data_IF_419369110857
#
_entry.id   IF_419369110857
#
_cell.length_a   1.000
_cell.length_b   1.000
_cell.length_c   1.000
_cell.angle_alpha   90.00
_cell.angle_beta   90.00
_cell.angle_gamma   90.00
#
_symmetry.space_group_name_H-M   'P 1'
#
loop_
_entity.id
_entity.type
_entity.pdbx_description
1 polymer ?
#
# COMPACT_ATOMS: atom_id res chain seq x y z
N UNK A 1 -6.17 -8.83 -11.67
CA UNK A 1 -5.46 -9.83 -10.54
C UNK A 1 -5.38 -9.93 -9.75
N UNK A 2 -4.85 -10.66 -8.65
CA UNK A 2 -4.58 -10.60 -7.02
C UNK A 2 -2.98 -10.38 -7.12
N UNK A 3 -2.30 -9.60 -6.92
CA UNK A 3 -0.71 -9.41 -6.87
C UNK A 3 -0.14 -9.81 -5.78
N UNK A 4 -0.58 -9.55 -4.62
CA UNK A 4 -0.19 -10.31 -3.33
C UNK A 4 -0.20 -11.98 -3.46
N UNK A 5 -1.43 -12.62 -4.05
CA UNK A 5 -1.40 -14.18 -3.96
C UNK A 5 -0.17 -14.73 -5.27
N UNK A 6 -0.02 -13.73 -6.56
CA UNK A 6 0.70 -13.93 -7.34
C UNK A 6 2.13 -13.72 -6.82
N UNK A 7 2.54 -12.79 -6.21
CA UNK A 7 4.31 -12.70 -5.49
C UNK A 7 4.38 -13.70 -4.53
N UNK A 8 3.04 -14.63 -4.03
CA UNK A 8 2.81 -15.62 -3.07
C UNK A 8 3.22 -16.79 -3.80
N UNK A 9 2.72 -17.09 -4.81
CA UNK A 9 3.13 -17.88 -5.62
C UNK A 9 3.94 -18.38 -6.04
N UNK A 10 5.22 -17.07 -6.74
CA UNK A 10 6.25 -17.27 -7.28
C UNK A 10 7.46 -17.28 -5.77
N UNK A 11 7.33 -16.69 -4.55
CA UNK A 11 8.17 -17.49 -3.51
C UNK A 11 7.70 -19.22 -3.52
N UNK A 12 6.17 -19.18 -3.53
CA UNK A 12 6.27 -20.95 -3.35
C UNK A 12 7.05 -21.97 -3.89
N UNK A 13 7.48 -21.10 -4.96
CA UNK A 13 7.72 -22.00 -6.68
C UNK A 13 9.21 -21.75 -6.07
N UNK A 14 9.75 -20.59 -6.51
CA UNK A 14 11.09 -20.39 -6.54
C UNK A 14 12.30 -20.63 -5.06
N UNK A 15 11.07 -20.54 -3.73
CA UNK A 15 11.58 -20.66 -2.61
C UNK A 15 11.77 -19.34 -2.26
N UNK A 16 12.27 -18.88 -0.87
CA UNK A 16 12.20 -17.70 0.03
C UNK A 16 13.36 -17.37 0.39
N UNK A 17 14.54 -18.22 0.71
CA UNK A 17 16.02 -18.62 0.60
C UNK A 17 16.64 -18.81 -0.57
N UNK A 18 17.80 -18.19 -0.56
CA UNK A 18 18.96 -18.81 -1.38
C UNK A 18 20.39 -18.76 -0.81
N UNK A 19 20.93 -20.15 -1.22
CA UNK A 19 22.33 -19.89 -0.68
C UNK A 19 23.09 -19.11 -0.95
N UNK A 20 24.21 -18.48 -0.80
CA UNK A 20 25.12 -17.67 -1.43
C UNK A 20 26.21 -18.43 -1.25
N UNK A 21 26.37 -19.04 -0.49
CA UNK A 21 27.85 -20.21 -0.55
C UNK A 21 27.17 -21.28 -0.12
N UNK A 22 28.20 -22.74 -1.23
CA UNK A 22 27.56 -23.84 -1.23
C UNK A 22 28.85 -24.67 -0.45
N UNK A 23 29.09 -25.62 0.60
CA UNK A 23 29.90 -26.09 0.91
C UNK A 23 29.74 -27.84 0.00
N UNK A 24 30.80 -28.35 -1.17
CA UNK A 24 30.58 -29.51 -1.26
C UNK A 24 31.65 -30.35 -0.84
N UNK A 25 30.94 -31.59 -0.73
CA UNK A 25 31.78 -32.96 -0.14
C UNK A 25 31.12 -34.06 0.32
N UNK A 26 30.97 -34.76 1.30
CA UNK A 26 30.54 -36.32 1.56
C UNK A 26 30.08 -35.92 3.01
N UNK A 27 28.57 -35.80 3.53
CA UNK A 27 28.13 -36.10 4.70
C UNK A 27 27.18 -37.17 5.16
N UNK A 28 28.18 -37.63 6.48
CA UNK A 28 27.54 -38.68 6.69
C UNK A 28 26.27 -38.21 8.25
N UNK A 29 25.34 -38.04 7.93
CA UNK A 29 24.43 -37.50 9.27
C UNK A 29 24.26 -38.40 10.54
N UNK A 30 23.77 -38.19 11.47
CA UNK A 30 23.12 -39.23 12.84
C UNK A 30 22.27 -38.40 13.41
N UNK A 31 20.80 -39.25 13.48
CA UNK A 31 19.83 -38.69 14.13
C UNK A 31 20.15 -38.83 15.57
N UNK A 32 20.30 -37.61 16.27
CA UNK A 32 20.84 -37.91 17.90
C UNK A 32 19.35 -37.23 18.21
N UNK A 33 18.67 -38.28 18.85
CA UNK A 33 17.13 -37.74 19.58
C UNK A 33 17.83 -37.52 20.92
N UNK A 34 17.94 -36.35 21.77
CA UNK A 34 18.02 -36.27 22.94
C UNK A 34 16.54 -35.56 23.59
N UNK A 35 16.64 -35.52 25.13
CA UNK A 35 15.12 -35.19 25.53
C UNK A 35 16.03 -34.10 26.49
N UNK A 36 17.12 -34.09 26.64
CA UNK A 36 17.81 -33.12 27.33
C UNK A 36 18.08 -31.71 26.49
N UNK A 37 18.19 -30.59 27.08
CA UNK A 37 18.29 -29.26 25.71
C UNK A 37 19.96 -29.09 26.34
N UNK A 38 20.85 -29.44 25.35
CA UNK A 38 22.43 -29.37 25.59
C UNK A 38 22.45 -27.93 25.46
N UNK A 39 23.39 -27.00 26.38
CA UNK A 39 23.93 -25.80 26.38
C UNK A 39 24.80 -25.37 25.40
N UNK A 40 25.85 -26.14 25.16
CA UNK A 40 26.50 -25.97 23.81
C UNK A 40 27.04 -27.22 23.35
N UNK A 41 26.66 -26.93 21.83
CA UNK A 41 26.85 -27.55 20.94
C UNK A 41 28.67 -27.00 20.27
N UNK A 42 29.50 -27.68 20.49
CA UNK A 42 30.77 -27.98 20.51
C UNK A 42 31.16 -28.33 18.73
N UNK A 43 31.59 -27.62 17.97
CA UNK A 43 32.26 -27.82 16.96
C UNK A 43 33.32 -28.99 17.23
N UNK A 44 33.06 -30.22 17.24
CA UNK A 44 34.71 -31.08 17.39
C UNK A 44 35.28 -31.21 15.82
N UNK A 45 36.83 -30.47 15.61
CA UNK A 45 37.14 -31.00 14.96
C UNK A 45 38.18 -31.97 15.01
N UNK A 46 37.59 -33.18 14.62
CA UNK A 46 38.37 -34.65 14.34
C UNK A 46 39.43 -34.39 13.35
N UNK A 47 40.74 -34.60 13.90
CA UNK A 47 41.89 -34.57 12.92
C UNK A 47 42.46 -35.95 13.24
N UNK A 48 42.95 -36.26 11.62
CA UNK A 48 42.99 -37.74 11.65
C UNK A 48 44.23 -38.44 12.19
N UNK A 49 44.51 -39.40 12.90
CA UNK A 49 43.76 -40.45 12.65
C UNK A 49 42.63 -40.08 13.65
N UNK A 50 41.07 -40.94 13.45
CA UNK A 50 39.68 -40.96 13.64
C UNK A 50 39.40 -41.68 15.10
N UNK A 51 40.54 -42.07 15.55
CA UNK A 51 40.33 -43.14 17.23
C UNK A 51 39.52 -42.14 18.21
N UNK A 52 39.13 -40.89 17.35
CA UNK A 52 38.21 -39.90 18.84
C UNK A 52 36.29 -40.09 17.96
N UNK A 53 36.42 -40.53 17.43
CA UNK A 53 35.21 -41.09 16.63
C UNK A 53 34.20 -42.12 17.30
N UNK A 54 35.11 -42.78 17.58
CA UNK A 54 34.71 -44.48 18.19
C UNK A 54 33.94 -44.16 19.88
N UNK A 55 34.56 -43.27 20.34
CA UNK A 55 34.52 -42.79 21.72
C UNK A 55 33.28 -41.63 21.85
N UNK A 56 33.25 -40.66 20.93
CA UNK A 56 31.92 -39.93 20.69
C UNK A 56 30.45 -40.83 20.09
N UNK A 57 30.75 -41.28 19.49
CA UNK A 57 29.29 -42.41 18.99
C UNK A 57 28.99 -43.28 20.26
N UNK A 58 30.12 -43.70 20.95
CA UNK A 58 29.69 -44.60 22.30
C UNK A 58 28.73 -43.45 23.09
N UNK A 59 29.44 -42.70 23.24
CA UNK A 59 29.25 -41.55 23.89
C UNK A 59 27.51 -40.80 23.72
N UNK A 60 27.19 -40.61 22.36
CA UNK A 60 26.26 -39.88 21.96
C UNK A 60 25.05 -41.25 21.19
N UNK A 61 25.35 -42.23 21.99
CA UNK A 61 24.88 -43.54 21.23
C UNK A 61 24.42 -43.58 19.67
N UNK A 62 25.33 -42.77 18.95
CA UNK A 62 25.20 -43.14 17.21
C UNK A 62 25.28 -44.54 16.69
N UNK A 63 24.24 -45.27 16.53
CA UNK A 63 24.08 -46.65 16.35
C UNK A 63 24.23 -46.69 14.21
N UNK A 64 24.13 -45.86 13.91
CA UNK A 64 24.34 -45.70 12.16
C UNK A 64 24.71 -44.55 11.70
N UNK A 65 25.06 -44.18 10.82
CA UNK A 65 24.67 -43.03 9.84
C UNK A 65 24.10 -42.79 8.93
N UNK A 66 24.01 -41.86 7.99
CA UNK A 66 22.65 -41.69 7.04
C UNK A 66 23.77 -40.38 6.13
N UNK A 67 23.54 -41.19 4.81
CA UNK A 67 24.24 -40.46 3.63
C UNK A 67 23.08 -39.18 3.07
N UNK A 68 23.57 -38.63 2.34
CA UNK A 68 22.82 -37.72 1.54
C UNK A 68 21.24 -38.40 0.92
N UNK A 69 21.85 -39.77 0.18
CA UNK A 69 20.89 -40.57 -0.82
C UNK A 69 19.97 -41.53 0.14
N UNK A 70 20.02 -41.31 1.84
CA UNK A 70 18.91 -41.64 2.79
C UNK A 70 19.89 -43.30 3.06
N UNK A 71 21.11 -43.66 2.28
CA UNK A 71 21.51 -44.79 2.70
C UNK A 71 21.94 -44.92 3.96
N UNK A 72 21.67 -46.45 5.09
CA UNK A 72 22.44 -46.66 6.19
C UNK A 72 23.54 -47.03 6.18
N UNK A 73 24.70 -46.59 7.11
CA UNK A 73 25.94 -46.64 7.01
C UNK A 73 26.25 -47.34 8.28
N UNK A 74 26.86 -48.36 8.85
CA UNK A 74 27.25 -48.80 9.89
C UNK A 74 28.57 -48.12 10.28
N UNK A 75 28.45 -48.24 11.89
CA UNK A 75 29.70 -47.37 12.78
C UNK A 75 30.97 -47.64 12.02
N UNK A 76 31.08 -49.59 11.83
CA UNK A 76 32.34 -49.82 11.16
C UNK A 76 32.89 -49.62 9.61
N UNK A 77 32.08 -49.25 9.06
CA UNK A 77 32.06 -49.01 7.08
C UNK A 77 32.63 -47.97 7.04
N UNK A 78 32.09 -46.36 7.85
CA UNK A 78 32.22 -45.43 7.95
C UNK A 78 33.99 -45.08 7.89
N UNK A 79 34.39 -45.79 8.59
CA UNK A 79 36.12 -45.58 8.41
C UNK A 79 36.43 -45.74 7.41
N UNK A 80 35.84 -46.85 6.44
CA UNK A 80 36.31 -47.63 5.10
C UNK A 80 35.96 -46.69 4.44
N UNK A 81 34.75 -46.26 4.04
CA UNK A 81 34.67 -44.78 3.18
C UNK A 81 34.99 -44.04 3.21
N UNK A 82 35.23 -43.14 4.53
CA UNK A 82 36.18 -42.25 4.97
C UNK A 82 37.54 -41.96 4.26
N UNK A 83 38.19 -43.64 4.30
CA UNK A 83 39.67 -43.87 3.55
C UNK A 83 39.12 -43.67 2.05
N UNK A 84 38.15 -44.18 1.44
CA UNK A 84 38.09 -44.14 0.12
C UNK A 84 38.00 -43.00 -0.80
N UNK A 85 37.17 -41.79 0.12
CA UNK A 85 36.90 -40.64 -0.57
C UNK A 85 38.20 -40.19 -0.95
N UNK A 86 39.36 -40.77 -1.02
CA UNK A 86 40.63 -39.76 -1.52
C UNK A 86 40.84 -40.53 -2.67
N UNK A 87 40.40 -42.11 -3.22
CA UNK A 87 41.30 -42.57 -4.34
C UNK A 87 40.01 -43.12 -5.45
N UNK A 88 38.70 -42.77 -5.22
CA UNK A 88 37.91 -42.77 -5.99
C UNK A 88 37.11 -41.97 -6.96
N UNK A 89 36.64 -41.54 -8.08
CA UNK A 89 35.90 -40.46 -8.49
C UNK A 89 34.70 -40.58 -7.61
N UNK A 90 34.65 -39.61 -6.46
CA UNK A 90 33.15 -39.63 -5.52
C UNK A 90 32.50 -38.78 -6.50
N UNK A 91 31.44 -38.39 -6.69
CA UNK A 91 30.49 -37.24 -6.92
C UNK A 91 30.23 -36.43 -5.68
N UNK A 92 30.78 -35.15 -5.68
CA UNK A 92 30.33 -34.24 -4.59
C UNK A 92 29.40 -33.98 -4.37
N UNK A 93 28.83 -34.03 -3.38
CA UNK A 93 27.44 -33.49 -2.62
C UNK A 93 27.18 -32.05 -2.45
N UNK A 94 26.23 -31.74 -1.97
CA UNK A 94 25.99 -30.25 -1.24
C UNK A 94 25.60 -30.73 0.55
N UNK A 95 26.84 -30.64 1.15
CA UNK A 95 26.76 -30.77 2.49
C UNK A 95 26.81 -29.74 3.54
N UNK A 96 26.77 -28.49 3.39
CA UNK A 96 26.27 -26.97 3.79
C UNK A 96 25.60 -26.24 3.36
N UNK A 97 24.59 -25.46 2.81
CA UNK A 97 24.31 -24.25 2.46
C UNK A 97 24.60 -23.06 3.45
N UNK A 98 25.10 -21.96 3.52
CA UNK A 98 26.05 -21.23 4.19
C UNK A 98 25.65 -19.93 3.62
N UNK A 99 25.71 -18.83 4.43
CA UNK A 99 25.30 -17.49 3.95
C UNK A 99 24.51 -17.24 3.28
N UNK A 100 23.22 -17.66 4.14
CA UNK A 100 21.90 -17.43 3.17
C UNK A 100 21.17 -15.98 3.36
N UNK A 101 20.95 -15.45 1.98
CA UNK A 101 19.97 -14.26 1.72
C UNK A 101 18.97 -15.00 1.52
N UNK A 102 17.46 -14.03 1.56
CA UNK A 102 16.46 -14.05 1.43
C UNK A 102 16.26 -13.88 -0.35
N UNK A 103 15.37 -14.65 -1.05
CA UNK A 103 15.47 -14.08 -2.20
C UNK A 103 14.99 -12.92 -3.06
N UNK A 104 14.27 -12.27 -1.59
CA UNK A 104 13.56 -10.51 -2.08
C UNK A 104 14.48 -9.55 -1.85
N UNK A 105 16.29 -10.22 -0.96
CA UNK A 105 17.27 -9.43 -1.44
C UNK A 105 18.00 -9.62 -2.33
N UNK A 106 17.81 -10.27 -3.00
CA UNK A 106 18.70 -10.65 -4.49
C UNK A 106 18.25 -9.56 -5.66
N UNK A 107 16.52 -9.07 -5.38
CA UNK A 107 16.64 -8.39 -6.63
C UNK A 107 16.98 -6.99 -6.60
N UNK A 108 16.55 -6.67 -7.80
CA UNK A 108 17.00 -5.16 -8.13
C UNK A 108 15.74 -4.26 -7.03
N UNK A 109 16.87 -3.03 -7.02
CA UNK A 109 16.28 -1.91 -5.91
C UNK A 109 14.18 -1.36 -6.38
N UNK A 110 14.42 -1.58 -7.71
CA UNK A 110 13.47 -1.42 -8.40
C UNK A 110 11.68 -2.44 -8.11
N UNK A 111 12.91 -3.97 -8.31
CA UNK A 111 11.71 -4.49 -8.38
C UNK A 111 11.31 -4.96 -6.40
N UNK A 112 12.03 -4.93 -5.59
CA UNK A 112 11.99 -4.53 -4.15
C UNK A 112 11.05 -3.31 -3.78
N UNK A 113 10.63 -2.57 -4.76
CA UNK A 113 9.90 -1.00 -4.64
C UNK A 113 8.61 -1.62 -4.43
N UNK A 114 8.62 -2.51 -5.97
CA UNK A 114 6.98 -2.85 -6.44
C UNK A 114 6.95 -3.79 -5.15
N UNK A 115 7.61 -4.86 -4.98
CA UNK A 115 7.29 -5.42 -3.56
C UNK A 115 6.81 -5.21 -2.43
N UNK A 116 7.82 -3.92 -2.68
CA UNK A 116 7.39 -3.51 -1.08
C UNK A 116 5.83 -2.71 -1.11
N UNK A 117 5.59 -2.36 -2.04
CA UNK A 117 4.03 -1.74 -2.15
C UNK A 117 2.96 -2.46 -2.16
N UNK A 118 3.44 -4.19 -3.02
CA UNK A 118 2.32 -4.90 -2.60
C UNK A 118 1.94 -5.25 -1.22
N UNK A 119 3.43 -5.70 -0.23
CA UNK A 119 3.32 -5.95 1.36
C UNK A 119 2.74 -5.23 1.74
N UNK A 120 3.30 -3.83 1.66
CA UNK A 120 2.58 -2.83 2.74
C UNK A 120 1.15 -2.55 2.67
N UNK A 121 0.91 -3.07 1.56
CA UNK A 121 -0.95 -2.29 1.18
C UNK A 121 -1.35 -3.96 2.07
N UNK A 122 -1.13 -4.49 2.19
CA UNK A 122 -1.62 -6.01 3.43
C UNK A 122 -2.22 -5.82 4.44
N UNK A 123 -2.16 -4.49 4.74
CA UNK A 123 -3.80 -3.75 5.60
C UNK A 123 -5.09 -3.76 4.65
N UNK A 124 -6.23 -4.30 5.39
CA UNK A 124 -7.44 -4.61 5.17
C UNK A 124 -8.24 -3.21 4.81
N UNK A 125 -7.86 -2.03 5.65
CA UNK A 125 -8.03 -0.82 5.77
C UNK A 125 -7.31 0.50 4.67
N UNK A 126 -6.13 -0.17 4.24
CA UNK A 126 -5.15 0.52 3.99
C UNK A 126 -5.89 1.17 2.68
N UNK A 127 -6.56 2.42 2.65
CA UNK A 127 -6.88 3.10 1.01
C UNK A 127 -5.59 3.78 0.74
N UNK A 128 -5.75 3.23 -0.66
CA UNK A 128 -4.87 4.21 -1.81
C UNK A 128 -5.38 4.52 -2.94
N UNK A 129 -4.73 5.99 -3.27
CA UNK A 129 -4.71 6.42 -5.06
C UNK A 129 -4.88 4.91 -5.91
N UNK A 130 -5.38 4.03 -6.33
CA UNK A 130 -5.47 3.05 -7.43
C UNK A 130 -5.25 3.72 -8.92
N UNK A 131 -5.80 4.75 -9.09
CA UNK A 131 -5.40 5.47 -10.83
C UNK A 131 -5.70 6.91 -10.74
N UNK A 132 -5.12 7.85 -11.49
CA UNK A 132 -5.88 8.80 -11.74
C UNK A 132 -5.84 8.98 -13.28
N UNK A 133 -6.88 10.03 -14.19
CA UNK A 133 -6.92 10.04 -15.36
C UNK A 133 -7.17 11.59 -15.59
N UNK A 134 -7.30 11.64 -16.82
CA UNK A 134 -7.70 13.11 -17.42
C UNK A 134 -8.48 12.77 -18.30
N UNK A 135 -9.79 13.03 -18.46
CA UNK A 135 -10.63 13.06 -19.74
C UNK A 135 -11.51 14.02 -19.96
N UNK A 136 -11.40 14.26 -21.61
CA UNK A 136 -11.82 15.65 -22.12
C UNK A 136 -13.45 15.24 -22.36
N UNK A 137 -13.87 17.29 -22.64
CA UNK A 137 -15.39 17.30 -22.51
C UNK A 137 -15.64 17.44 -23.81
N UNK A 138 -15.10 17.31 -24.87
CA UNK A 138 -15.17 17.56 -26.23
C UNK A 138 -16.38 17.21 -27.36
N UNK A 139 -16.95 16.28 -26.33
CA UNK A 139 -18.11 15.75 -27.08
C UNK A 139 -19.33 15.81 -26.74
N UNK A 140 -19.53 16.88 -25.78
CA UNK A 140 -20.66 17.16 -24.79
C UNK A 140 -20.84 18.51 -25.74
N UNK A 141 -22.61 18.73 -25.58
CA UNK A 141 -23.33 20.07 -26.28
C UNK A 141 -23.21 21.29 -25.07
N UNK A 142 -22.98 21.91 -25.41
CA UNK A 142 -22.89 23.46 -24.27
C UNK A 142 -24.17 23.64 -23.87
N UNK A 143 -25.15 23.19 -24.90
CA UNK A 143 -26.59 23.69 -24.76
C UNK A 143 -27.23 23.13 -23.64
N UNK A 144 -27.01 22.05 -23.56
CA UNK A 144 -27.33 21.18 -22.17
C UNK A 144 -26.60 21.59 -20.66
N UNK A 145 -27.87 21.45 -19.85
CA UNK A 145 -28.30 21.91 -18.76
C UNK A 145 -27.60 20.92 -17.60
N UNK A 146 -27.23 19.72 -18.27
CA UNK A 146 -26.87 18.18 -17.41
C UNK A 146 -26.04 17.47 -18.68
N UNK A 147 -25.10 17.09 -18.44
CA UNK A 147 -23.76 16.22 -18.90
C UNK A 147 -23.67 14.71 -18.51
N UNK A 148 -23.55 13.57 -19.18
CA UNK A 148 -23.12 12.11 -18.69
C UNK A 148 -21.84 12.15 -19.70
N UNK A 149 -21.01 11.91 -19.03
CA UNK A 149 -19.63 11.91 -19.68
C UNK A 149 -19.16 10.58 -19.20
N UNK A 150 -18.75 9.00 -20.17
CA UNK A 150 -18.57 8.16 -19.65
C UNK A 150 -17.02 8.32 -19.58
N UNK A 151 -16.63 7.69 -18.10
CA UNK A 151 -14.87 7.58 -18.09
C UNK A 151 -14.64 5.95 -18.09
N UNK A 152 -14.10 5.75 -19.34
CA UNK A 152 -13.60 4.04 -19.65
C UNK A 152 -12.34 3.93 -18.90
N UNK A 153 -12.73 3.33 -18.20
CA UNK A 153 -10.82 2.56 -17.92
C UNK A 153 -10.17 0.99 -18.32
N UNK A 154 -9.45 1.51 -18.55
CA UNK A 154 -9.07 -0.37 -19.63
C UNK A 154 -8.82 -1.21 -18.85
N UNK A 155 -8.57 -1.33 -17.95
CA UNK A 155 -8.37 -1.77 -16.68
C UNK A 155 -9.99 -2.27 -15.78
N UNK A 156 -10.62 -3.40 -15.90
CA UNK A 156 -11.37 -3.36 -15.29
C UNK A 156 -11.45 -3.30 -13.90
N UNK A 157 -11.78 -2.68 -12.88
CA UNK A 157 -12.56 -2.91 -11.93
C UNK A 157 -13.50 -3.35 -11.24
N UNK A 158 -13.10 -4.86 -10.50
CA UNK A 158 -14.52 -5.63 -9.85
C UNK A 158 -14.88 -4.74 -8.87
N UNK A 159 -16.28 -4.37 -9.34
CA UNK A 159 -17.05 -4.13 -8.48
C UNK A 159 -17.31 -2.99 -7.61
N UNK A 160 -17.41 -1.36 -7.52
CA UNK A 160 -17.84 -0.50 -6.71
C UNK A 160 -17.74 -0.29 -5.66
N UNK A 161 -16.16 -0.95 -5.22
CA UNK A 161 -15.73 -0.88 -3.50
C UNK A 161 -14.50 -0.04 -3.90
N UNK A 162 -14.74 1.27 -4.85
CA UNK A 162 -14.00 2.60 -4.74
C UNK A 162 -14.75 3.92 -4.95
N UNK A 163 -14.04 4.69 -4.72
CA UNK A 163 -14.46 6.12 -4.33
C UNK A 163 -14.09 6.74 -5.65
N UNK A 164 -14.19 7.79 -6.19
CA UNK A 164 -13.43 8.64 -7.60
C UNK A 164 -13.91 10.03 -6.89
N UNK A 165 -12.73 10.49 -6.48
CA UNK A 165 -13.11 12.15 -6.78
C UNK A 165 -12.35 13.26 -7.87
N UNK A 166 -13.13 14.01 -8.21
CA UNK A 166 -12.50 15.13 -9.66
C UNK A 166 -13.06 16.24 -9.07
N UNK A 167 -12.52 17.30 -10.71
CA UNK A 167 -12.61 18.20 -10.38
C UNK A 167 -12.85 18.46 -12.02
N UNK A 168 -13.00 19.64 -12.77
CA UNK A 168 -13.32 20.52 -14.21
C UNK A 168 -12.30 21.34 -13.99
N UNK A 169 -11.52 21.16 -14.95
CA UNK A 169 -10.37 21.92 -15.62
C UNK A 169 -10.38 22.50 -16.89
N UNK A 170 -9.76 23.92 -17.07
CA UNK A 170 -9.53 24.48 -18.59
C UNK A 170 -8.18 24.25 -18.55
N UNK A 171 -7.56 24.41 -20.07
CA UNK A 171 -6.25 24.31 -20.50
C UNK A 171 -5.83 25.70 -20.72
N UNK A 172 -5.58 26.34 -20.15
CA UNK A 172 -5.00 27.74 -20.90
C UNK A 172 -3.87 27.59 -21.13
N UNK A 173 -3.19 28.50 -21.92
CA UNK A 173 -1.75 28.19 -22.28
C UNK A 173 -0.60 27.13 -22.00
N UNK A 174 -1.30 25.94 -22.47
CA UNK A 174 -0.71 24.65 -22.19
C UNK A 174 -0.49 24.24 -20.13
N UNK A 175 -1.63 25.14 -19.58
CA UNK A 175 -1.51 24.45 -17.78
C UNK A 175 -3.13 24.63 -17.44
N UNK A 176 -2.95 23.24 -17.13
CA UNK A 176 -4.21 23.51 -15.82
C UNK A 176 -5.03 24.39 -15.12
N UNK A 177 -5.85 25.29 -15.32
CA UNK A 177 -6.39 25.85 -14.15
C UNK A 177 -7.87 25.14 -13.61
N UNK A 178 -7.51 25.27 -12.40
CA UNK A 178 -9.85 24.96 -11.84
C UNK A 178 -10.41 25.90 -12.56
N UNK A 179 -11.60 25.45 -12.65
CA UNK A 179 -12.69 26.36 -12.71
C UNK A 179 -13.46 26.30 -11.63
N UNK A 180 -14.47 27.80 -11.28
CA UNK A 180 -14.76 28.28 -10.24
C UNK A 180 -16.02 27.29 -10.44
N UNK A 181 -15.95 26.88 -8.84
CA UNK A 181 -17.44 25.78 -8.50
C UNK A 181 -18.53 26.35 -8.29
N UNK A 182 -18.74 27.83 -8.17
CA UNK A 182 -19.85 28.21 -8.61
C UNK A 182 -20.73 27.78 -9.62
N UNK A 183 -19.63 27.76 -10.85
CA UNK A 183 -21.05 27.24 -11.73
C UNK A 183 -20.91 26.28 -12.63
N UNK A 184 -19.96 25.17 -12.10
CA UNK A 184 -20.42 23.69 -12.27
C UNK A 184 -20.04 22.78 -10.92
N UNK A 185 -21.08 22.20 -10.96
CA UNK A 185 -21.03 20.52 -10.43
C UNK A 185 -20.83 19.54 -11.06
N UNK A 186 -20.16 18.89 -10.53
CA UNK A 186 -19.51 17.39 -10.91
C UNK A 186 -19.72 16.05 -9.84
N UNK A 187 -20.53 15.00 -10.32
CA UNK A 187 -20.72 13.92 -9.40
C UNK A 187 -20.26 12.88 -10.12
N UNK A 188 -19.43 11.78 -9.45
CA UNK A 188 -19.14 10.20 -10.17
C UNK A 188 -20.06 9.69 -9.70
N UNK A 189 -20.85 8.46 -10.68
CA UNK A 189 -21.54 7.46 -10.31
C UNK A 189 -21.83 6.46 -11.51
N UNK A 190 -22.66 5.90 -11.40
CA UNK A 190 -22.80 4.60 -11.94
C UNK A 190 -22.06 3.93 -12.58
N UNK A 191 -21.24 3.00 -11.51
CA UNK A 191 -20.14 2.19 -11.84
C UNK A 191 -20.30 1.19 -12.28
N UNK A 192 -19.64 0.57 -13.38
CA UNK A 192 -19.82 -0.72 -13.64
C UNK A 192 -17.71 -1.24 -13.87
N UNK A 193 -17.79 -2.18 -14.53
CA UNK A 193 -16.43 -2.80 -14.78
C UNK A 193 -15.54 -2.48 -15.55
N UNK A 194 -16.21 -1.17 -16.50
CA UNK A 194 -15.65 -0.82 -17.82
C UNK A 194 -15.03 0.79 -17.13
N UNK A 195 -15.92 1.29 -15.83
CA UNK A 195 -15.54 2.24 -15.99
C UNK A 195 -16.43 3.08 -14.55
N UNK A 196 -17.21 4.44 -15.21
CA UNK A 196 -17.80 4.98 -14.17
C UNK A 196 -18.83 6.09 -15.33
N UNK A 197 -19.66 7.17 -14.60
CA UNK A 197 -20.00 8.47 -15.19
C UNK A 197 -19.35 9.54 -14.57
N UNK A 198 -19.23 10.66 -14.86
CA UNK A 198 -18.81 12.29 -14.47
C UNK A 198 -20.49 12.59 -15.05
N UNK A 199 -21.21 12.72 -14.20
CA UNK A 199 -22.40 13.89 -14.20
C UNK A 199 -21.85 15.12 -14.16
N UNK A 200 -21.99 16.35 -14.83
CA UNK A 200 -22.01 17.23 -14.92
C UNK A 200 -23.00 18.13 -14.65
N UNK A 201 -23.36 18.75 -13.68
CA UNK A 201 -24.85 19.93 -13.63
C UNK A 201 -24.13 21.64 -13.53
N UNK A 202 -24.56 22.36 -14.53
CA UNK A 202 -24.14 23.69 -15.01
C UNK A 202 -25.93 24.58 -14.65
N UNK A 203 -25.71 24.98 -13.78
CA UNK A 203 -26.93 25.44 -12.91
C UNK A 203 -27.03 27.29 -13.69
N UNK A 204 -26.10 27.91 -14.63
CA UNK A 204 -26.21 29.08 -15.00
C UNK A 204 -26.12 28.72 -16.62
N UNK A 205 -26.61 30.34 -17.63
CA UNK A 205 -25.80 29.93 -19.23
C UNK A 205 -24.46 29.92 -18.58
N UNK A 206 -23.78 29.18 -19.15
CA UNK A 206 -21.93 29.00 -19.06
C UNK A 206 -21.46 30.17 -19.89
N UNK A 207 -20.11 31.44 -18.73
CA UNK A 207 -19.65 31.78 -19.54
C UNK A 207 -18.58 31.25 -20.19
N UNK A 208 -18.20 29.93 -20.60
CA UNK A 208 -16.90 29.28 -21.07
C UNK A 208 -17.71 27.95 -21.63
N UNK A 209 -16.81 27.71 -22.34
CA UNK A 209 -16.83 26.25 -23.55
C UNK A 209 -16.61 25.35 -22.77
N UNK A 210 -17.40 24.11 -22.21
CA UNK A 210 -17.41 23.28 -22.10
C UNK A 210 -16.58 22.14 -22.89
N UNK A 211 -16.59 22.13 -24.31
CA UNK A 211 -15.84 21.44 -25.29
C UNK A 211 -14.19 21.78 -24.78
N UNK A 212 -14.16 22.20 -24.24
CA UNK A 212 -12.52 23.36 -23.86
C UNK A 212 -12.33 22.63 -22.69
N UNK A 213 -13.03 21.49 -21.74
CA UNK A 213 -12.59 21.48 -20.15
C UNK A 213 -12.09 19.86 -20.12
N UNK A 214 -11.86 19.89 -19.22
CA UNK A 214 -11.08 18.44 -18.96
C UNK A 214 -11.84 17.61 -17.56
N UNK A 215 -12.69 16.77 -17.54
CA UNK A 215 -12.29 16.42 -15.90
C UNK A 215 -11.35 16.03 -15.30
N UNK A 216 -10.89 15.88 -14.32
CA UNK A 216 -9.41 15.57 -13.81
C UNK A 216 -10.00 14.74 -12.74
N UNK A 217 -9.73 13.15 -12.80
CA UNK A 217 -10.20 12.17 -11.72
C UNK A 217 -9.20 11.50 -11.01
N UNK A 218 -9.71 10.73 -9.68
CA UNK A 218 -8.67 9.83 -9.23
C UNK A 218 -9.60 8.97 -8.41
N UNK A 219 -8.97 7.51 -8.45
CA UNK A 219 -9.54 6.86 -7.93
C UNK A 219 -9.18 6.34 -6.42
N UNK A 220 -9.51 6.44 -5.53
CA UNK A 220 -9.47 5.93 -3.97
C UNK A 220 -10.60 4.24 -3.66
N UNK A 221 -9.53 3.76 -3.53
CA UNK A 221 -9.33 2.26 -2.95
C UNK A 221 -8.70 1.42 -2.20
N UNK A 222 -9.46 0.13 -1.80
CA UNK A 222 -8.44 -0.30 -1.34
C UNK A 222 -7.55 -1.71 -2.71
N UNK A 223 -6.16 -1.37 -2.78
CA UNK A 223 -5.41 -2.47 -4.07
C UNK A 223 -5.99 -3.97 -3.95
N UNK A 224 -5.91 -4.43 -2.67
CA UNK A 224 -6.59 -6.30 -2.41
C UNK A 224 -7.62 -6.26 -3.07
N UNK A 225 -8.50 -5.42 -2.77
CA UNK A 225 -10.05 -5.46 -3.43
C UNK A 225 -10.02 -5.49 -4.94
N UNK A 226 -9.57 -4.31 -5.57
CA UNK A 226 -9.26 -4.18 -6.38
C UNK A 226 -8.91 -4.69 -7.72
N UNK A 227 -7.79 -5.46 -7.71
CA UNK A 227 -7.17 -6.45 -8.21
C UNK A 227 -6.38 -5.78 -9.41
N UNK A 228 -6.58 -4.68 -9.18
CA UNK A 228 -5.65 -3.55 -9.98
C UNK A 228 -4.30 -2.72 -9.52
N UNK A 229 -3.30 -2.75 -10.11
CA UNK A 229 -1.88 -2.62 -9.90
C UNK A 229 -1.17 -1.28 -10.63
N UNK A 230 -1.84 -0.10 -10.81
CA UNK A 230 -0.90 1.37 -11.12
C UNK A 230 -0.13 1.12 -10.01
N UNK A 231 1.50 1.56 -9.93
CA UNK A 231 2.43 2.09 -8.71
C UNK A 231 2.49 3.30 -8.71
N UNK A 232 2.17 3.78 -9.41
CA UNK A 232 2.21 5.57 -9.58
C UNK A 232 1.28 6.20 -8.56
N UNK A 233 1.97 6.94 -8.14
CA UNK A 233 1.30 7.97 -6.56
C UNK A 233 0.67 6.82 -5.36
N UNK A 234 0.83 5.64 -5.49
CA UNK A 234 0.81 4.88 -4.31
C UNK A 234 1.54 5.31 -2.85
N UNK A 235 2.76 6.07 -2.62
CA UNK A 235 3.42 6.46 -1.78
C UNK A 235 2.76 8.00 -1.21
N UNK A 236 1.73 8.12 -1.91
CA UNK A 236 1.01 9.00 -1.47
C UNK A 236 -0.19 8.27 0.01
N UNK A 237 -0.15 8.67 1.34
CA UNK A 237 -0.73 8.27 2.41
C UNK A 237 -1.62 8.71 2.19
N UNK A 238 -3.09 7.81 1.45
CA UNK A 238 -4.69 8.57 1.70
C UNK A 238 -5.42 8.12 2.57
N UNK A 239 -5.66 9.03 3.95
CA UNK A 239 -7.03 8.55 4.55
C UNK A 239 -8.51 9.39 4.43
N UNK A 240 -9.27 8.44 4.44
CA UNK A 240 -10.99 8.80 3.81
C UNK A 240 -11.27 8.47 5.37
N UNK A 241 -12.79 9.99 5.37
CA UNK A 241 -13.69 9.94 6.64
C UNK A 241 -14.95 10.00 5.89
N UNK A 242 -16.36 9.12 6.54
CA UNK A 242 -17.66 9.32 5.85
C UNK A 242 -17.94 9.97 7.28
N UNK A 243 -18.85 11.27 7.18
CA UNK A 243 -19.56 11.78 8.15
C UNK A 243 -20.83 12.37 7.49
N UNK A 244 -22.16 12.36 8.68
CA UNK A 244 -23.43 12.63 8.60
C UNK A 244 -23.27 13.76 9.22
N UNK A 245 -23.65 15.14 8.50
CA UNK A 245 -24.31 16.62 9.24
C UNK A 245 -25.48 17.05 8.75
N UNK A 246 -26.03 17.39 9.99
CA UNK A 246 -27.13 18.10 9.53
C UNK A 246 -27.15 19.92 9.23
N UNK A 247 -27.43 20.07 8.61
CA UNK A 247 -27.02 21.82 7.85
C UNK A 247 -28.02 22.49 8.21
N UNK A 248 -27.77 23.65 9.25
CA UNK A 248 -29.02 24.35 9.91
C UNK A 248 -28.70 25.72 9.17
N UNK A 249 -30.10 26.57 9.08
CA UNK A 249 -30.27 27.62 7.89
C UNK A 249 -29.24 28.96 9.20
N UNK A 250 -29.28 28.95 10.24
CA UNK A 250 -28.40 30.04 10.42
C UNK A 250 -27.49 29.60 11.44
N UNK A 251 -26.43 28.30 10.71
CA UNK A 251 -25.11 28.15 10.85
C UNK A 251 -24.58 27.62 9.71
N UNK A 252 -23.67 28.37 9.25
CA UNK A 252 -22.27 28.46 7.94
C UNK A 252 -21.18 27.53 8.35
N UNK A 253 -21.24 27.35 9.74
CA UNK A 253 -19.13 26.47 9.91
C UNK A 253 -19.71 25.26 10.27
N UNK A 254 -19.00 24.52 10.01
CA UNK A 254 -19.17 23.07 10.52
C UNK A 254 -17.77 22.82 10.93
N UNK A 255 -17.36 22.09 11.81
CA UNK A 255 -16.41 21.17 12.06
C UNK A 255 -16.37 19.93 12.18
N UNK A 256 -15.51 19.02 11.69
CA UNK A 256 -15.59 17.39 11.97
C UNK A 256 -14.19 17.09 12.25
N UNK A 257 -14.32 16.29 13.12
CA UNK A 257 -13.26 15.44 14.06
C UNK A 257 -12.35 14.58 12.99
N UNK A 258 -11.25 14.58 12.57
CA UNK A 258 -10.27 13.51 12.05
C UNK A 258 -9.83 12.33 13.10
N UNK A 259 -10.20 11.52 12.92
CA UNK A 259 -9.68 10.32 13.76
C UNK A 259 -8.35 9.89 13.37
N UNK A 260 -7.42 11.30 13.16
CA UNK A 260 -5.63 11.41 12.74
C UNK A 260 -5.43 12.15 13.06
N UNK A 261 -4.18 12.61 13.17
CA UNK A 261 -3.61 13.97 13.02
C UNK A 261 -3.58 14.26 11.64
N UNK A 262 -3.59 15.71 11.45
CA UNK A 262 -3.22 16.25 10.28
C UNK A 262 -2.19 16.98 10.65
N UNK A 263 -1.75 17.57 9.19
CA UNK A 263 -0.72 18.59 9.61
C UNK A 263 -0.42 19.23 7.93
N UNK A 264 0.36 20.25 7.90
CA UNK A 264 0.69 21.26 6.92
C UNK A 264 1.07 20.52 5.75
N UNK A 265 0.43 21.03 4.92
CA UNK A 265 0.65 20.06 3.68
C UNK A 265 -0.49 19.35 2.99
N UNK A 266 -0.79 18.84 3.73
CA UNK A 266 -2.18 17.92 3.40
C UNK A 266 -3.10 18.64 2.43
N UNK A 267 -3.64 17.82 1.95
CA UNK A 267 -4.58 18.08 0.66
C UNK A 267 -6.23 16.89 1.16
N UNK A 268 -7.09 18.17 1.06
CA UNK A 268 -8.52 17.74 1.26
C UNK A 268 -9.28 17.83 0.45
N UNK A 269 -9.71 17.05 -0.25
CA UNK A 269 -10.89 16.89 -1.19
C UNK A 269 -11.97 16.19 -0.13
N UNK A 270 -13.14 16.76 -0.62
CA UNK A 270 -14.71 17.40 0.13
C UNK A 270 -15.40 16.52 -1.17
N UNK A 271 -15.96 15.44 -0.95
CA UNK A 271 -17.04 15.15 -2.05
C UNK A 271 -18.51 14.93 -1.43
N UNK A 272 -19.30 15.24 -1.78
CA UNK A 272 -21.08 15.80 -0.85
C UNK A 272 -22.11 15.23 -2.01
N UNK A 273 -23.18 14.57 -0.81
CA UNK A 273 -24.41 13.76 -1.03
C UNK A 273 -25.02 14.55 -0.49
N UNK A 274 -26.53 14.81 -0.69
CA UNK A 274 -27.42 15.06 -0.20
C UNK A 274 -28.60 14.87 -1.34
N UNK A 275 -30.12 14.36 0.02
CA UNK A 275 -30.94 14.16 -0.94
C UNK A 275 -31.77 15.28 -1.90
N UNK A 276 -30.95 16.31 -1.81
CA UNK A 276 -31.57 17.53 -2.25
C UNK A 276 -30.35 17.93 -3.65
N UNK A 277 -30.68 19.00 -4.45
CA UNK A 277 -29.94 19.81 -5.49
C UNK A 277 -29.01 20.93 -4.56
N UNK A 278 -27.79 20.31 -4.46
CA UNK A 278 -26.87 20.80 -3.52
C UNK A 278 -26.12 22.07 -4.65
N UNK A 279 -26.64 22.98 -4.60
CA UNK A 279 -26.17 24.18 -5.20
C UNK A 279 -25.39 25.12 -4.36
N UNK A 280 -24.98 24.58 -2.70
CA UNK A 280 -24.05 25.50 -2.12
C UNK A 280 -22.57 25.00 -2.36
N UNK A 281 -21.63 26.10 -2.28
CA UNK A 281 -19.92 25.60 -2.37
C UNK A 281 -19.58 25.95 -0.60
N UNK A 282 -19.00 24.45 -0.84
CA UNK A 282 -18.01 24.61 0.37
C UNK A 282 -16.60 25.10 0.53
N UNK A 283 -16.05 25.67 1.41
CA UNK A 283 -15.17 26.32 1.41
C UNK A 283 -14.37 25.64 3.04
N UNK A 284 -12.90 25.40 3.15
CA UNK A 284 -12.56 24.72 3.94
C UNK A 284 -12.07 26.58 4.36
N UNK A 285 -11.91 26.87 6.12
CA UNK A 285 -11.77 27.75 6.79
C UNK A 285 -10.86 27.88 7.40
N UNK A 286 -10.56 26.84 8.20
CA UNK A 286 -9.40 26.52 9.22
C UNK A 286 -9.63 25.02 9.37
N UNK A 287 -8.40 24.80 9.81
CA UNK A 287 -7.66 23.56 10.37
C UNK A 287 -7.04 23.11 11.68
N UNK A 288 -7.57 22.75 12.73
CA UNK A 288 -6.22 21.62 13.66
C UNK A 288 -5.90 20.43 13.50
N UNK A 289 -4.99 20.69 14.60
CA UNK A 289 -4.22 19.04 14.31
C UNK A 289 -5.18 17.87 14.35
N UNK A 290 -6.38 17.97 14.62
CA UNK A 290 -7.44 16.84 14.73
C UNK A 290 -8.96 16.99 13.96
N UNK A 291 -8.78 18.25 13.51
CA UNK A 291 -10.45 18.81 12.90
C UNK A 291 -10.28 19.36 11.95
N UNK A 292 -11.02 20.15 10.72
CA UNK A 292 -11.08 20.43 9.77
C UNK A 292 -12.65 21.17 10.03
N UNK A 293 -12.80 22.63 9.53
CA UNK A 293 -13.90 23.48 9.81
C UNK A 293 -14.07 23.68 8.43
N UNK A 294 -15.35 23.95 8.24
CA UNK A 294 -16.10 24.11 6.16
C UNK A 294 -16.82 25.17 7.07
N UNK A 295 -16.83 26.14 5.88
CA UNK A 295 -17.86 26.95 5.65
C UNK A 295 -19.02 26.69 4.14
N UNK A 296 -20.02 26.70 4.66
CA UNK A 296 -21.33 26.26 3.25
C UNK A 296 -21.56 27.64 3.16
N UNK A 297 -21.68 28.18 1.15
CA UNK A 297 -21.80 29.38 1.34
C UNK A 297 -23.13 29.34 0.10
N UNK A 298 -23.92 30.02 0.14
CA UNK A 298 -25.65 29.99 -0.73
C UNK A 298 -26.22 29.33 -0.19
N UNK A 299 -26.52 28.94 0.67
CA UNK A 299 -27.47 28.82 1.19
C UNK A 299 -28.98 29.14 1.04
N UNK A 300 -29.57 28.83 -0.37
CA UNK A 300 -30.84 29.78 -0.98
C UNK A 300 -31.97 29.49 0.37
N UNK A 301 -32.49 31.26 0.19
CA UNK A 301 -33.90 31.53 1.39
C UNK A 301 -34.56 30.35 1.54
N UNK A 302 -34.62 29.33 1.13
CA UNK A 302 -36.20 27.92 0.48
C UNK A 302 -35.80 27.42 1.49
N UNK A 303 -34.54 27.03 2.09
CA UNK A 303 -33.79 25.92 3.41
C UNK A 303 -34.22 26.45 4.46
N UNK A 304 -35.76 26.64 4.72
CA UNK A 304 -35.96 26.30 6.48
C UNK A 304 -35.92 25.43 7.55
N UNK A 305 -35.68 24.43 5.75
CA UNK A 305 -35.65 22.99 6.72
C UNK A 305 -34.13 22.58 6.86
N UNK A 306 -33.87 21.82 7.93
CA UNK A 306 -32.75 20.74 8.45
C UNK A 306 -32.53 20.11 7.62
N UNK A 307 -31.05 20.26 6.72
CA UNK A 307 -31.08 18.95 5.53
C UNK A 307 -29.90 18.23 5.85
N UNK A 308 -29.73 16.81 5.56
CA UNK A 308 -29.04 15.91 5.94
C UNK A 308 -28.26 16.08 4.47
N UNK A 309 -26.54 16.18 5.02
CA UNK A 309 -25.76 15.81 3.95
C UNK A 309 -24.49 14.92 4.52
N UNK A 310 -24.43 13.73 3.34
CA UNK A 310 -23.67 13.05 3.48
C UNK A 310 -21.99 13.61 3.30
N UNK A 311 -21.02 13.60 3.87
CA UNK A 311 -19.35 13.96 3.42
C UNK A 311 -18.05 12.78 3.20
N UNK A 312 -17.89 12.72 2.23
CA UNK A 312 -16.97 11.68 1.63
C UNK A 312 -15.41 12.51 1.69
N UNK A 313 -14.73 12.25 2.83
CA UNK A 313 -13.39 13.24 2.88
C UNK A 313 -12.31 12.85 2.91
N UNK A 314 -11.52 13.04 1.87
CA UNK A 314 -10.60 12.34 1.71
C UNK A 314 -9.01 13.28 2.23
N UNK A 315 -8.13 12.64 3.02
CA UNK A 315 -7.09 13.19 3.12
C UNK A 315 -5.65 12.66 2.46
N UNK A 316 -5.13 13.59 1.73
CA UNK A 316 -3.33 12.99 0.67
C UNK A 316 -2.51 13.88 1.59
N UNK A 317 -1.86 12.86 2.67
CA UNK A 317 -0.76 13.33 2.77
C UNK A 317 0.38 12.92 1.70
N UNK A 318 0.85 13.89 1.03
CA UNK A 318 2.14 14.15 -0.07
C UNK A 318 3.42 14.49 0.38
N UNK A 319 4.59 14.20 0.09
CA UNK A 319 5.82 14.85 0.31
C UNK A 319 5.56 15.84 -1.36
N UNK A 320 5.04 15.42 -2.14
CA UNK A 320 5.13 16.10 -3.48
C UNK A 320 3.76 16.82 -3.71
N UNK A 321 4.05 17.35 -4.65
CA UNK A 321 3.46 18.90 -5.24
C UNK A 321 2.02 18.32 -5.97
N UNK A 322 2.89 17.36 -6.72
CA UNK A 322 1.55 17.00 -7.89
C UNK A 322 1.38 15.28 -8.06
N UNK A 323 0.53 14.93 -8.77
CA UNK A 323 0.22 13.39 -8.99
C UNK A 323 0.25 13.24 -10.38
N UNK A 324 1.04 12.16 -10.87
CA UNK A 324 1.43 11.67 -12.30
C UNK A 324 -0.19 11.06 -12.51
N UNK A 325 0.03 11.09 -13.79
CA UNK A 325 -1.42 10.54 -14.54
C UNK A 325 -1.13 9.30 -15.30
N UNK A 326 -1.96 8.14 -15.05
CA UNK A 326 -2.10 6.92 -15.18
C UNK A 326 -2.67 6.90 -16.65
N UNK A 327 -4.16 7.35 -16.87
CA UNK A 327 -4.96 7.43 -18.05
C UNK A 327 -4.72 8.69 -18.31
N UNK A 328 -4.49 9.51 -19.75
CA UNK A 328 -4.46 10.30 -20.84
C UNK A 328 -5.26 9.67 -22.00
N UNK A 329 -6.50 11.28 -22.07
CA UNK A 329 -6.39 11.45 -23.77
C UNK A 329 -5.46 12.01 -24.47
N UNK A 330 -5.64 11.33 -25.35
CA UNK A 330 -4.25 11.53 -26.34
C UNK A 330 -4.12 13.21 -26.58
N UNK A 331 -5.33 14.07 -26.74
CA UNK A 331 -5.09 15.50 -26.88
C UNK A 331 -4.52 16.46 -25.40
N UNK A 332 -4.33 15.36 -24.58
CA UNK A 332 -3.58 16.81 -23.23
C UNK A 332 -2.23 16.92 -22.78
N UNK A 333 -1.56 16.02 -23.73
CA UNK A 333 -0.15 16.04 -23.10
C UNK A 333 0.46 16.86 -21.73
N UNK A 334 -0.63 16.18 -20.81
CA UNK A 334 -0.26 16.01 -19.18
C UNK A 334 0.60 15.39 -19.34
N UNK A 335 1.62 15.14 -18.37
CA UNK A 335 1.66 13.65 -17.70
C UNK A 335 1.45 13.90 -16.17
N UNK A 336 1.36 15.11 -15.38
CA UNK A 336 1.28 15.26 -14.14
C UNK A 336 0.24 16.31 -13.80
N UNK A 337 0.22 16.56 -12.70
CA UNK A 337 -1.13 17.70 -12.43
C UNK A 337 -0.76 17.94 -10.56
N UNK A 338 -1.13 19.46 -10.70
CA UNK A 338 -0.42 20.00 -9.12
C UNK A 338 -1.92 19.13 -8.34
N UNK A 339 -1.94 18.78 -6.72
CA UNK A 339 -2.78 18.69 -5.66
C UNK A 339 -4.05 20.20 -5.67
N UNK A 340 -3.41 21.19 -6.33
CA UNK A 340 -3.89 22.56 -6.17
C UNK A 340 -5.08 22.43 -6.70
N UNK A 341 -5.43 21.58 -7.78
CA UNK A 341 -6.37 21.57 -8.92
C UNK A 341 -7.56 20.66 -7.91
N UNK A 342 -7.41 19.73 -7.12
CA UNK A 342 -8.54 19.37 -6.64
C UNK A 342 -8.82 19.95 -5.30
N UNK A 343 -7.94 20.41 -4.73
CA UNK A 343 -8.25 20.45 -3.45
C UNK A 343 -8.21 21.86 -2.15
N UNK A 344 -8.30 21.51 -1.46
CA UNK A 344 -7.71 22.86 -0.08
C UNK A 344 -6.39 22.21 0.41
N UNK A 345 -5.77 23.26 0.13
CA UNK A 345 -3.90 22.38 1.05
C UNK A 345 -4.30 23.30 2.34
N UNK A 346 -3.98 22.56 3.34
CA UNK A 346 -3.57 23.05 4.82
C UNK A 346 -2.38 23.54 4.37
N UNK A 347 -2.68 24.84 5.26
CA UNK A 347 -1.07 25.50 5.63
C UNK A 347 -1.53 26.15 6.62
N UNK A 348 -0.17 26.96 7.13
CA UNK A 348 0.02 27.59 8.68
C UNK A 348 -1.21 28.68 8.48
N UNK A 349 -1.70 29.57 7.28
CA UNK A 349 -2.27 31.12 7.33
C UNK A 349 -3.24 30.18 7.84
N UNK A 350 -4.15 29.43 7.49
CA UNK A 350 -5.59 28.85 7.77
C UNK A 350 -5.48 27.59 9.20
N UNK A 351 -4.23 27.57 9.90
CA UNK A 351 -4.14 26.70 11.40
C UNK A 351 -4.66 27.66 12.64
N UNK A 352 -5.66 26.65 13.12
CA UNK A 352 -5.37 27.39 14.29
C UNK A 352 -5.44 26.65 15.53
N UNK A 353 -4.17 27.37 15.98
CA UNK A 353 -3.15 26.79 16.98
C UNK A 353 -4.18 26.77 18.35
N UNK A 354 -5.42 27.71 18.94
CA UNK A 354 -5.88 27.83 19.85
C UNK A 354 -6.62 26.99 20.24
N UNK A 355 -7.24 26.12 19.17
CA UNK A 355 -8.24 25.13 19.32
C UNK A 355 -7.42 23.64 19.11
N UNK A 356 -6.96 23.00 20.26
CA UNK A 356 -6.71 21.50 20.58
C UNK A 356 -7.98 20.96 21.13
N UNK A 357 -8.97 20.29 19.91
CA UNK A 357 -9.79 19.25 20.85
C UNK A 357 -8.87 18.22 20.52
N UNK A 358 -9.24 18.09 22.04
CA UNK A 358 -8.71 16.03 22.39
C UNK A 358 -9.70 15.51 22.72
N UNK A 359 -9.11 14.12 22.15
CA UNK A 359 -10.38 13.38 21.13
C UNK A 359 -11.39 12.89 22.53
N UNK A 360 -13.00 12.18 21.86
CA UNK A 360 -13.34 11.40 22.48
C UNK A 360 -13.28 9.92 23.20
N UNK A 361 -12.67 9.74 23.15
CA UNK A 361 -11.98 8.43 23.39
C UNK A 361 -10.73 7.72 24.19
N UNK A 362 -10.61 8.95 25.16
CA UNK A 362 -9.68 8.99 26.05
C UNK A 362 -10.38 8.08 26.70
N UNK A 363 -10.09 5.95 26.86
CA UNK A 363 -10.11 5.87 27.86
C UNK A 363 -8.80 6.11 28.76
N UNK A 364 -9.52 5.93 30.26
CA UNK A 364 -8.69 6.87 31.46
C UNK A 364 -6.56 6.55 31.74
N UNK A 365 -5.95 5.88 30.15
CA UNK A 365 -4.77 5.18 30.74
C UNK A 365 -3.71 5.61 29.68
N UNK A 366 -3.46 7.05 29.69
CA UNK A 366 -2.13 7.39 29.14
C UNK A 366 -1.80 9.15 30.27
N UNK A 367 -1.54 8.33 31.38
CA UNK A 367 -0.23 9.53 32.40
C UNK A 367 0.61 10.29 30.96
N UNK A 368 0.25 11.39 30.65
CA UNK A 368 1.74 12.39 30.20
C UNK A 368 2.83 12.09 30.55
N UNK A 369 4.07 11.45 29.46
CA UNK A 369 5.48 11.62 29.44
C UNK A 369 6.15 12.53 28.60
N UNK A 370 5.57 13.44 28.65
CA UNK A 370 6.64 14.68 28.31
C UNK A 370 7.50 14.95 28.84
N UNK A 371 9.02 14.11 28.63
CA UNK A 371 10.13 14.99 28.88
C UNK A 371 11.03 14.09 28.36
N UNK A 372 11.52 14.05 26.91
CA UNK A 372 13.13 13.46 26.72
C UNK A 372 12.82 12.86 25.65
N UNK A 373 13.69 13.74 25.11
CA UNK A 373 14.73 13.68 23.75
C UNK A 373 14.20 13.32 22.16
N UNK A 374 14.81 13.51 21.28
CA UNK A 374 14.67 13.55 19.41
C UNK A 374 15.10 12.52 19.64
N UNK A 375 13.73 11.60 18.89
CA UNK A 375 13.63 10.16 18.12
C UNK A 375 14.62 10.62 16.98
N UNK A 376 16.22 10.35 17.12
CA UNK A 376 16.83 10.05 15.94
C UNK A 376 16.45 8.58 15.00
N UNK A 377 16.71 8.93 13.54
CA UNK A 377 15.94 7.87 13.00
C UNK A 377 16.16 6.33 13.10
N UNK A 378 15.40 5.46 12.86
CA UNK A 378 15.83 4.05 13.05
C UNK A 378 14.98 3.34 11.93
N UNK A 379 14.91 4.21 10.57
CA UNK A 379 14.72 3.39 9.57
C UNK A 379 15.17 2.16 9.15
N UNK A 380 15.53 1.45 10.05
CA UNK A 380 16.34 -0.22 9.93
C UNK A 380 15.24 -1.40 10.48
N UNK A 381 14.45 -1.73 10.27
CA UNK A 381 14.41 -3.22 10.69
C UNK A 381 14.04 -4.50 9.91
N UNK A 382 15.18 -4.98 9.65
CA UNK A 382 14.82 -6.07 8.61
C UNK A 382 13.52 -6.91 8.33
N UNK A 383 12.85 -7.12 7.79
CA UNK A 383 11.51 -7.78 7.71
C UNK A 383 12.22 -9.64 7.69
N UNK A 384 12.24 -9.95 8.98
CA UNK A 384 11.75 -11.05 9.58
C UNK A 384 11.08 -11.34 10.87
N UNK A 385 10.02 -11.10 10.38
CA UNK A 385 9.06 -11.67 11.28
C UNK A 385 7.79 -12.03 10.48
N UNK A 386 7.42 -12.59 9.31
CA UNK A 386 6.60 -13.47 8.63
C UNK A 386 6.84 -15.22 9.31
N UNK A 387 5.99 -15.35 10.13
CA UNK A 387 5.88 -16.59 10.86
C UNK A 387 5.40 -17.64 9.64
N UNK A 388 5.76 -18.04 8.82
CA UNK A 388 5.45 -19.32 8.00
C UNK A 388 6.27 -20.70 9.14
N UNK A 389 5.21 -20.89 10.16
CA UNK A 389 5.58 -22.31 10.28
C UNK A 389 5.14 -23.31 9.49
N UNK A 390 6.17 -23.81 8.96
CA UNK A 390 6.34 -25.39 8.49
C UNK A 390 7.78 -25.62 7.92
N UNK A 391 8.07 -26.95 8.25
CA UNK A 391 9.65 -27.50 8.24
C UNK A 391 9.43 -27.70 6.50
N UNK A 392 10.32 -27.08 5.80
CA UNK A 392 10.35 -27.39 4.70
C UNK A 392 11.55 -27.76 3.92
N UNK A 393 11.99 -29.34 4.52
CA UNK A 393 13.47 -29.75 4.54
C UNK A 393 13.39 -30.96 2.99
N UNK A 394 11.86 -31.21 2.80
CA UNK A 394 12.14 -32.16 1.92
C UNK A 394 12.05 -32.08 0.33
N UNK A 395 11.62 -30.53 0.01
CA UNK A 395 11.83 -30.40 -1.32
C UNK A 395 12.64 -29.57 -2.14
N UNK A 396 13.82 -28.60 -1.18
CA UNK A 396 14.68 -27.60 -1.74
C UNK A 396 15.46 -28.54 -2.94
N UNK A 397 15.99 -30.02 -2.88
CA UNK A 397 16.55 -30.81 -3.47
C UNK A 397 16.48 -31.27 -4.61
N UNK A 398 14.85 -31.48 -4.90
CA UNK A 398 14.46 -32.23 -6.29
C UNK A 398 14.34 -31.33 -7.50
N UNK A 399 15.01 -30.04 -7.30
CA UNK A 399 14.55 -28.97 -8.32
C UNK A 399 15.74 -28.45 -8.88
N UNK A 400 17.04 -28.22 -8.16
CA UNK A 400 18.06 -27.98 -8.43
C UNK A 400 19.40 -29.30 -9.30
N UNK A 401 18.69 -29.71 -9.99
CA UNK A 401 19.55 -31.20 -10.97
C UNK A 401 18.75 -31.10 -12.16
#
# INVERSE_FOLDING_TARGET
MKPFNELQNVFNEYGQLFPLKIKLGKSFKSQIVTTTLFDDFEKIKLKLPIKSLENYSINLNIQYFITQDENIIQKGDLVKMIKNINTEEYELEIIELDEMISLYDILGLEQKRKINIVLNNNNRDNLKIIMTGITNLKDLDNNDREHYKQISIELPLENGNYEVFGTIVTKKNSKLEKLDQKNISIKFGLYDVDGFFAIIKNPEEIEFDINECYVLWMIIGNPLKLSIFSPINRETQVNCIKESIIIQPDKQNYSIITPFLLSERCSILIDVTTDYEFKNTIKLIEWTHNSITFQIVNLTEVQQANINMDLNICILYSRYKSLQIDCKDEDNGVDEYSFNLFEYILTKDNFNEDKFDIDPYLDEDIYVHLKGKPITNDFNKPLHQLNFSKPLYSKFLSRMI
#
